data_IF_325581006423
#
_entry.id   IF_325581006423
#
_cell.length_a   1.000
_cell.length_b   1.000
_cell.length_c   1.000
_cell.angle_alpha   90.00
_cell.angle_beta   90.00
_cell.angle_gamma   90.00
#
_symmetry.space_group_name_H-M   'P 1'
#
loop_
_entity.id
_entity.type
_entity.pdbx_description
1 polymer ?
#
# COMPACT_ATOMS: atom_id res chain seq x y z
N UNK A 1 14.51 -3.62 -19.09
CA UNK A 1 13.63 -3.14 -19.09
C UNK A 1 13.37 -3.25 -18.51
N UNK A 2 12.31 -3.02 -18.22
CA UNK A 2 12.04 -2.39 -17.39
C UNK A 2 11.76 -3.44 -16.13
N UNK A 3 12.63 -3.98 -15.88
CA UNK A 3 12.57 -4.56 -14.86
C UNK A 3 12.51 -4.18 -13.34
N UNK A 4 12.18 -2.73 -12.86
CA UNK A 4 12.72 -2.25 -12.33
C UNK A 4 11.65 -2.02 -11.46
N UNK A 5 9.99 -2.52 -11.62
CA UNK A 5 8.96 -2.27 -11.27
C UNK A 5 8.62 -3.72 -10.04
N UNK A 6 7.95 -3.44 -9.14
CA UNK A 6 7.31 -4.15 -8.23
C UNK A 6 6.13 -3.86 -8.08
N UNK A 7 5.39 -5.14 -7.48
CA UNK A 7 3.90 -5.37 -7.87
C UNK A 7 3.31 -6.25 -6.51
N UNK A 8 2.25 -5.37 -5.72
CA UNK A 8 1.28 -6.07 -4.73
C UNK A 8 0.32 -5.98 -4.86
N UNK A 9 -0.50 -6.82 -4.31
CA UNK A 9 -2.14 -6.94 -4.57
C UNK A 9 -2.60 -6.53 -3.32
N UNK A 10 -3.65 -5.70 -2.91
CA UNK A 10 -3.76 -5.78 -1.27
C UNK A 10 -5.43 -5.88 -1.41
N UNK A 11 -5.92 -6.35 -0.17
CA UNK A 11 -7.20 -6.50 -0.01
C UNK A 11 -7.35 -5.51 1.07
N UNK A 12 -8.66 -5.49 1.30
CA UNK A 12 -9.36 -4.88 2.63
C UNK A 12 -10.93 -5.18 2.63
N UNK A 13 -11.92 -5.69 3.78
CA UNK A 13 -13.00 -6.10 3.17
C UNK A 13 -13.59 -6.02 1.86
N UNK A 14 -14.34 -5.41 1.39
CA UNK A 14 -14.60 -5.62 -0.22
C UNK A 14 -13.81 -5.24 -1.33
N UNK A 15 -12.21 -4.03 -0.71
CA UNK A 15 -11.44 -3.23 -1.55
C UNK A 15 -10.58 -4.35 -1.96
N UNK A 16 -10.22 -3.69 -3.23
CA UNK A 16 -9.09 -4.62 -3.71
C UNK A 16 -8.00 -3.68 -4.84
N UNK A 17 -6.51 -3.81 -4.45
CA UNK A 17 -5.84 -2.79 -4.67
C UNK A 17 -4.76 -3.46 -5.13
N UNK A 18 -4.25 -2.97 -6.49
CA UNK A 18 -3.21 -2.94 -7.40
C UNK A 18 -1.87 -2.21 -7.33
N UNK A 19 -0.99 -2.44 -6.48
CA UNK A 19 0.12 -1.55 -6.15
C UNK A 19 1.30 -1.86 -7.24
N UNK A 20 1.47 -0.55 -7.71
CA UNK A 20 3.03 -0.56 -8.72
C UNK A 20 3.99 -0.13 -8.00
N UNK A 21 5.20 -0.25 -7.82
CA UNK A 21 6.21 0.06 -7.34
C UNK A 21 7.28 0.59 -8.27
N UNK A 22 8.06 1.72 -8.50
CA UNK A 22 8.91 1.94 -9.60
C UNK A 22 9.58 3.01 -9.14
N UNK A 23 10.96 3.07 -9.03
CA UNK A 23 12.03 4.22 -8.33
C UNK A 23 11.23 5.41 -9.11
N UNK A 24 11.51 6.05 -7.80
CA UNK A 24 11.04 7.57 -7.96
C UNK A 24 11.41 8.67 -7.09
N UNK A 25 10.86 9.74 -7.02
CA UNK A 25 11.00 10.47 -5.74
C UNK A 25 9.83 10.79 -4.57
N UNK A 26 8.65 9.75 -4.42
CA UNK A 26 8.01 9.60 -3.80
C UNK A 26 6.61 10.09 -4.28
N UNK A 27 5.73 10.33 -5.27
CA UNK A 27 5.04 10.55 -6.32
C UNK A 27 3.91 9.04 -5.88
N UNK A 28 2.50 9.40 -4.89
CA UNK A 28 2.19 8.47 -5.35
C UNK A 28 0.45 8.84 -5.81
N UNK A 29 0.12 8.21 -6.75
CA UNK A 29 -1.20 8.18 -7.26
C UNK A 29 -2.23 7.49 -7.00
N UNK A 30 -3.54 7.21 -7.16
CA UNK A 30 -4.70 6.43 -6.84
C UNK A 30 -5.68 6.93 -8.07
N UNK A 31 -5.43 5.80 -8.99
CA UNK A 31 -6.65 5.54 -10.07
C UNK A 31 -6.60 7.45 -10.94
N UNK A 32 -5.14 7.69 -10.71
CA UNK A 32 -4.59 8.44 -11.55
C UNK A 32 -4.72 9.35 -11.23
N UNK A 33 -4.96 9.74 -9.85
CA UNK A 33 -4.68 11.16 -9.42
C UNK A 33 -4.35 11.12 -8.61
N UNK A 34 -3.42 12.36 -7.80
CA UNK A 34 -2.47 12.32 -6.85
C UNK A 34 -3.22 11.89 -5.47
N UNK A 35 -2.62 11.22 -4.52
CA UNK A 35 -3.06 10.68 -3.20
C UNK A 35 -3.82 11.76 -2.43
N UNK A 36 -2.87 12.92 -2.27
CA UNK A 36 -4.01 14.40 -1.87
C UNK A 36 -5.22 14.48 -2.34
N UNK A 37 -5.43 14.46 -3.72
CA UNK A 37 -6.54 14.37 -4.17
C UNK A 37 -7.97 12.87 -3.86
N UNK A 38 -7.18 12.11 -4.17
CA UNK A 38 -8.24 10.95 -3.94
C UNK A 38 -8.54 10.55 -2.35
N UNK A 39 -7.74 10.55 -1.60
CA UNK A 39 -8.10 10.87 -0.72
C UNK A 39 -7.94 12.06 0.42
N UNK A 40 -9.49 12.65 0.14
CA UNK A 40 -9.66 14.91 0.42
C UNK A 40 -9.19 14.21 1.97
N UNK A 41 -9.04 13.63 3.30
CA UNK A 41 -8.97 13.58 4.59
C UNK A 41 -7.31 12.94 4.78
N UNK A 42 -6.98 13.21 5.36
CA UNK A 42 -5.56 12.80 6.09
C UNK A 42 -5.25 12.17 6.32
N UNK A 43 -6.48 11.05 6.94
CA UNK A 43 -6.15 10.04 7.17
C UNK A 43 -6.02 8.89 6.11
N UNK A 44 -6.42 8.81 5.28
CA UNK A 44 -6.52 7.66 4.07
C UNK A 44 -5.10 8.09 3.50
N UNK A 45 -4.81 9.30 3.44
CA UNK A 45 -3.31 9.83 3.10
C UNK A 45 -2.24 9.17 3.71
N UNK A 46 -2.46 9.18 5.25
CA UNK A 46 -1.32 8.31 6.29
C UNK A 46 -1.32 7.37 6.12
N UNK A 47 -2.87 6.53 6.05
CA UNK A 47 -2.27 4.87 6.10
C UNK A 47 -1.78 4.58 4.84
N UNK A 48 -1.77 5.63 3.80
CA UNK A 48 -1.39 4.90 2.67
C UNK A 48 0.47 5.48 2.77
N UNK A 49 0.51 6.17 3.21
CA UNK A 49 2.24 6.57 3.25
C UNK A 49 2.90 5.42 4.14
N UNK A 50 2.02 4.22 5.07
CA UNK A 50 2.44 4.12 6.64
C UNK A 50 3.87 3.64 6.22
N UNK A 51 3.56 2.64 5.05
CA UNK A 51 4.59 1.32 5.10
C UNK A 51 5.64 1.94 4.38
N UNK A 52 5.58 2.75 3.63
CA UNK A 52 7.01 3.74 3.27
C UNK A 52 7.91 4.31 4.91
N UNK A 53 6.69 4.74 5.17
CA UNK A 53 7.48 5.25 6.55
C UNK A 53 7.87 4.42 7.67
N UNK A 54 7.86 3.30 7.36
CA UNK A 54 8.18 2.43 8.46
C UNK A 54 9.47 1.89 7.82
N UNK A 55 9.15 1.52 6.39
CA UNK A 55 10.71 1.22 5.49
C UNK A 55 11.49 2.27 4.94
N UNK A 56 11.21 3.86 5.88
CA UNK A 56 12.18 4.57 5.46
C UNK A 56 12.55 4.84 4.08
N UNK A 57 11.39 4.76 3.03
CA UNK A 57 11.33 4.63 1.95
C UNK A 57 10.59 5.46 0.82
N UNK A 58 10.55 6.43 1.85
CA UNK A 58 9.35 7.60 1.03
C UNK A 58 9.83 8.13 0.19
N UNK A 59 11.01 8.38 -0.18
CA UNK A 59 10.97 9.21 -1.54
C UNK A 59 11.84 8.26 -1.96
N UNK A 60 11.83 7.32 -2.35
CA UNK A 60 12.68 6.31 -2.85
C UNK A 60 11.98 5.77 -4.03
N UNK A 61 10.86 6.13 -4.04
CA UNK A 61 9.80 5.05 -5.05
C UNK A 61 8.32 6.09 -5.57
N UNK A 62 8.50 6.13 -6.63
CA UNK A 62 6.66 6.41 -7.03
C UNK A 62 5.79 5.12 -7.63
N UNK A 63 4.66 5.31 -6.81
CA UNK A 63 3.60 4.40 -6.57
C UNK A 63 2.38 5.06 -7.33
N UNK A 64 2.04 3.77 -7.86
CA UNK A 64 0.98 3.57 -8.97
C UNK A 64 -0.23 2.78 -8.57
N UNK A 65 -1.69 2.80 -8.39
CA UNK A 65 -1.84 2.15 -7.37
C UNK A 65 -3.48 2.29 -8.24
N UNK A 66 -3.91 0.97 -8.45
CA UNK A 66 -5.50 1.09 -8.83
C UNK A 66 -6.29 0.27 -8.26
N UNK A 67 -7.55 1.06 -7.67
CA UNK A 67 -8.48 0.31 -6.46
C UNK A 67 -9.47 0.58 -6.84
N UNK A 68 -10.81 -0.38 -6.07
CA UNK A 68 -12.04 -0.41 -6.55
C UNK A 68 -12.59 -1.31 -5.15
N UNK A 69 -13.95 -0.82 -5.21
CA UNK A 69 -14.77 -2.06 -4.02
C UNK A 69 -14.25 -1.22 -2.86
N UNK A 70 -15.47 -1.43 -1.90
CA UNK A 70 -15.09 -0.81 -0.47
C UNK A 70 -15.75 0.35 -0.43
N UNK A 71 -15.31 0.94 0.64
CA UNK A 71 -15.30 2.09 0.99
C UNK A 71 -14.12 2.77 1.40
N UNK A 72 -14.04 4.20 1.14
CA UNK A 72 -12.53 4.80 1.48
C UNK A 72 -11.61 3.91 2.92
N UNK A 73 -12.43 3.77 3.50
CA UNK A 73 -11.22 3.48 4.51
C UNK A 73 -10.47 1.98 4.08
N UNK A 74 -11.80 1.06 3.69
CA UNK A 74 -11.12 0.42 3.03
C UNK A 74 -10.41 0.33 1.84
N UNK A 75 -10.25 0.93 1.05
CA UNK A 75 -9.49 1.53 0.05
C UNK A 75 -8.29 1.69 0.31
N UNK A 76 -8.33 2.51 1.30
CA UNK A 76 -6.71 2.79 2.10
C UNK A 76 -6.15 1.98 2.54
N UNK A 77 -6.81 0.82 3.17
CA UNK A 77 -6.20 -0.37 3.79
C UNK A 77 -6.05 -1.50 2.51
N UNK A 78 -6.82 -1.21 1.95
CA UNK A 78 -6.52 -2.20 0.87
C UNK A 78 -4.63 -1.83 -0.14
N UNK A 79 -4.51 -0.44 -0.36
CA UNK A 79 -3.82 -0.12 -0.98
C UNK A 79 -2.31 -0.10 0.17
N UNK A 80 -2.35 0.04 1.35
CA UNK A 80 -1.22 -0.11 2.25
C UNK A 80 -1.53 -1.75 2.34
N UNK A 81 -2.12 -2.55 2.06
CA UNK A 81 -1.45 -3.45 1.91
C UNK A 81 -0.71 -4.16 0.61
N UNK A 82 -1.33 -3.86 -0.36
CA UNK A 82 -0.28 -3.98 -1.67
C UNK A 82 1.04 -3.01 -1.66
N UNK A 83 0.95 -2.14 -1.01
CA UNK A 83 2.39 -1.82 -1.00
C UNK A 83 3.61 -2.29 -0.38
N UNK A 84 3.09 -3.06 1.09
CA UNK A 84 3.29 -3.66 1.68
C UNK A 84 4.14 -5.15 1.22
N UNK A 85 3.30 -5.66 0.33
CA UNK A 85 3.42 -6.68 -0.38
C UNK A 85 4.36 -6.13 -1.48
N UNK A 86 4.28 -5.15 -2.01
CA UNK A 86 5.24 -4.70 -3.43
C UNK A 86 6.58 -4.52 -2.83
N UNK A 87 6.89 -3.92 -1.25
CA UNK A 87 7.79 -3.31 -0.10
C UNK A 87 8.45 -4.97 -0.30
N UNK A 88 7.83 -5.84 0.07
CA UNK A 88 8.57 -6.97 0.88
C UNK A 88 8.91 -7.78 -0.50
N UNK A 89 8.45 -7.69 -1.95
CA UNK A 89 8.81 -8.01 -3.12
C UNK A 89 10.28 -7.80 -3.41
N UNK A 90 10.24 -6.35 -3.24
CA UNK A 90 11.30 -5.55 -3.84
C UNK A 90 12.57 -6.01 -3.00
N UNK A 91 12.65 -6.31 -1.43
CA UNK A 91 13.27 -6.58 -0.27
C UNK A 91 12.89 -7.21 0.66
N UNK A 92 12.89 -8.93 0.64
CA UNK A 92 12.52 -9.35 1.72
C UNK A 92 12.95 -9.18 3.22
N UNK A 93 14.31 -8.52 3.11
CA UNK A 93 14.14 -7.67 4.80
C UNK A 93 13.24 -6.91 5.03
N UNK A 94 12.65 -6.19 4.62
CA UNK A 94 11.63 -5.43 4.74
C UNK A 94 10.06 -6.20 5.71
N UNK A 95 10.29 -7.28 5.55
CA UNK A 95 8.92 -8.20 5.76
C UNK A 95 9.16 -8.29 7.09
N UNK A 96 10.35 -8.07 7.98
CA UNK A 96 10.07 -8.02 9.33
C UNK A 96 10.15 -6.69 9.67
N UNK A 97 10.42 -5.43 9.69
CA UNK A 97 9.41 -4.23 10.38
C UNK A 97 7.98 -3.91 9.71
N UNK A 98 8.11 -4.32 8.36
CA UNK A 98 6.31 -4.73 8.62
C UNK A 98 5.53 -4.82 8.89
N UNK A 99 6.01 -6.08 9.26
CA UNK A 99 5.05 -7.02 10.31
C UNK A 99 5.63 -6.79 11.57
N UNK A 100 6.35 -5.64 12.30
CA UNK A 100 6.32 -5.25 13.64
C UNK A 100 5.54 -4.45 13.49
N UNK A 101 5.19 -3.99 12.14
CA UNK A 101 4.15 -2.49 12.27
C UNK A 101 3.16 -2.83 12.02
N UNK A 102 2.34 -4.28 12.19
CA UNK A 102 1.47 -4.75 11.77
C UNK A 102 0.35 -4.60 10.46
N UNK A 103 1.49 -4.04 9.23
CA UNK A 103 1.10 -4.33 7.57
C UNK A 103 1.19 -5.37 7.00
N UNK A 104 2.02 -6.56 8.01
CA UNK A 104 2.18 -7.84 7.00
C UNK A 104 1.01 -8.63 7.86
N UNK A 105 -0.13 -8.86 6.75
CA UNK A 105 -1.21 -9.67 7.54
C UNK A 105 -1.63 -10.64 6.83
N UNK A 106 -0.92 -11.81 7.11
CA UNK A 106 -1.86 -12.80 6.46
C UNK A 106 -2.95 -13.49 7.26
N UNK A 107 -2.96 -13.31 8.40
CA UNK A 107 -4.08 -13.68 9.44
C UNK A 107 -4.71 -12.56 9.27
N UNK A 108 -5.15 -11.98 8.09
CA UNK A 108 -6.03 -11.02 8.55
C UNK A 108 -7.69 -11.17 8.18
N UNK A 109 -7.76 -11.95 7.23
CA UNK A 109 -9.00 -12.80 7.11
C UNK A 109 -10.18 -12.51 8.63
N UNK A 110 -8.76 -13.72 9.71
CA UNK A 110 -9.51 -13.89 11.04
C UNK A 110 -9.39 -12.75 11.50
N UNK A 111 -9.22 -11.85 11.41
CA UNK A 111 -9.11 -10.31 12.42
C UNK A 111 -10.49 -10.31 11.46
N UNK A 112 -10.75 -9.93 10.43
CA UNK A 112 -12.02 -9.67 10.09
C UNK A 112 -12.98 -10.17 10.54
N UNK A 113 -12.88 -11.63 10.84
CA UNK A 113 -14.00 -12.27 11.01
C UNK A 113 -14.30 -12.00 12.37
N UNK A 114 -13.67 -11.47 13.00
CA UNK A 114 -14.04 -11.59 14.32
C UNK A 114 -14.75 -9.82 14.52
N UNK A 115 -14.80 -9.18 13.87
CA UNK A 115 -15.59 -8.00 13.63
C UNK A 115 -16.39 -8.24 13.67
#
# INVERSE_FOLDING_TARGET
MPATQNYGTGRRKTATARVYLKPGTGRITVNARPVDEFFGRETGRMIVRQPLEVAQLTDKFDIQAHVSGGGITGQAGAIRHGITRALIEYDENLRRPLRAAGFVTRDAREVERKK
#
